data_IF_989445398741
#
_entry.id   IF_989445398741
#
_cell.length_a   1.000
_cell.length_b   1.000
_cell.length_c   1.000
_cell.angle_alpha   90.00
_cell.angle_beta   90.00
_cell.angle_gamma   90.00
#
_symmetry.space_group_name_H-M   'P 1'
#
loop_
_entity.id
_entity.type
_entity.pdbx_description
1 polymer ?
#
# COMPACT_ATOMS: atom_id res chain seq x y z
N UNK A 1 -10.15 0.37 -11.82
CA UNK A 1 -10.48 -0.12 -10.52
C UNK A 1 -9.17 0.77 -9.74
N UNK A 2 -9.69 1.33 -8.73
CA UNK A 2 -8.76 2.48 -8.01
C UNK A 2 -8.14 1.13 -7.00
N UNK A 3 -6.78 1.45 -6.86
CA UNK A 3 -6.37 1.50 -5.36
C UNK A 3 -5.75 2.50 -4.68
N UNK A 4 -6.10 2.18 -3.24
CA UNK A 4 -5.53 3.18 -2.39
C UNK A 4 -4.73 2.44 -1.31
N UNK A 5 -3.88 2.76 -0.90
CA UNK A 5 -2.69 2.39 -0.05
C UNK A 5 -2.21 3.42 0.99
N UNK A 6 -2.68 2.79 2.18
CA UNK A 6 -2.18 4.04 3.09
C UNK A 6 -1.46 3.61 3.71
N UNK A 7 -0.08 4.42 4.22
CA UNK A 7 0.89 3.71 4.70
C UNK A 7 1.18 4.95 5.96
N UNK A 8 1.38 4.27 7.49
CA UNK A 8 1.28 4.49 8.61
C UNK A 8 2.54 4.29 9.52
N UNK A 9 3.13 5.54 9.55
CA UNK A 9 4.36 5.07 10.45
C UNK A 9 4.28 5.12 11.33
N UNK A 10 4.78 3.87 12.28
CA UNK A 10 4.32 3.61 13.79
C UNK A 10 5.81 3.68 14.63
N UNK A 11 6.96 4.70 14.13
CA UNK A 11 8.16 4.73 14.52
C UNK A 11 9.22 3.57 15.09
N UNK A 12 9.35 3.44 16.16
CA UNK A 12 10.00 2.04 16.50
C UNK A 12 9.08 0.65 15.85
N UNK A 13 8.09 0.92 15.89
CA UNK A 13 6.92 -0.14 15.72
C UNK A 13 6.74 -0.86 14.05
N UNK A 14 7.63 0.08 13.12
CA UNK A 14 7.71 0.03 11.73
C UNK A 14 6.27 0.37 11.28
N UNK A 15 6.05 0.36 10.39
CA UNK A 15 4.64 0.23 9.48
C UNK A 15 3.29 -0.50 9.51
N UNK A 16 2.41 0.45 9.75
CA UNK A 16 0.91 -0.54 9.35
C UNK A 16 0.60 -0.15 7.80
N UNK A 17 -0.26 -1.05 6.70
CA UNK A 17 -0.15 -0.76 5.27
C UNK A 17 -1.36 -1.67 5.21
N UNK A 18 -2.49 -0.12 4.84
CA UNK A 18 -4.11 -0.61 4.83
C UNK A 18 -4.15 -0.05 2.89
N UNK A 19 -4.65 -1.28 2.56
CA UNK A 19 -5.03 -1.44 1.20
C UNK A 19 -6.40 -1.63 1.04
N UNK A 20 -7.22 -0.47 0.17
CA UNK A 20 -8.15 -0.94 0.04
C UNK A 20 -8.47 -0.64 -1.71
N UNK A 21 -9.40 -1.56 -2.50
CA UNK A 21 -9.82 -2.17 -3.79
C UNK A 21 -11.29 -1.17 -3.54
N UNK A 22 -11.20 -0.17 -4.96
CA UNK A 22 -12.62 0.17 -5.27
C UNK A 22 -12.94 0.01 -6.73
N UNK A 23 -14.15 -0.31 -6.90
CA UNK A 23 -14.65 -0.77 -8.40
C UNK A 23 -14.24 0.56 -8.64
N UNK A 24 -14.81 0.54 -10.85
CA UNK A 24 -14.45 1.20 -11.51
C UNK A 24 -15.74 2.66 -10.93
N UNK A 25 -17.36 2.05 -10.03
CA UNK A 25 -17.86 2.82 -9.59
C UNK A 25 -17.78 3.20 -8.34
N UNK A 26 -16.51 3.60 -7.72
CA UNK A 26 -16.44 3.68 -6.22
C UNK A 26 -16.97 3.00 -5.61
N UNK A 27 -17.44 1.86 -5.27
CA UNK A 27 -17.64 0.83 -4.87
C UNK A 27 -16.40 0.00 -4.04
N UNK A 28 -16.48 0.16 -2.62
CA UNK A 28 -15.11 -0.76 -2.20
C UNK A 28 -15.75 -2.12 -2.09
N UNK A 29 -14.63 -2.53 -2.55
CA UNK A 29 -14.34 -4.54 -3.20
C UNK A 29 -13.49 -5.01 -2.13
N UNK A 30 -12.92 -4.70 -1.56
CA UNK A 30 -11.94 -5.49 -0.66
C UNK A 30 -11.04 -4.40 0.33
N UNK A 31 -10.49 -4.89 1.00
CA UNK A 31 -9.64 -4.66 2.06
C UNK A 31 -9.08 -4.93 3.01
N UNK A 32 -7.69 -4.87 3.49
CA UNK A 32 -6.55 -5.81 3.83
C UNK A 32 -5.87 -4.43 5.05
N UNK A 33 -5.30 -5.14 6.16
CA UNK A 33 -4.67 -4.32 6.83
C UNK A 33 -3.27 -5.02 7.31
N UNK A 34 -1.75 -4.96 6.82
CA UNK A 34 -1.01 -5.64 7.33
C UNK A 34 -0.27 -4.44 8.37
N UNK A 35 0.30 -5.01 9.67
CA UNK A 35 0.96 -4.55 10.44
C UNK A 35 2.47 -5.21 10.83
N UNK A 36 3.05 -4.59 10.70
CA UNK A 36 4.14 -5.06 11.87
C UNK A 36 5.84 -5.00 10.88
N UNK A 37 5.45 -4.33 9.75
CA UNK A 37 6.51 -4.10 8.24
C UNK A 37 7.32 -3.42 9.27
N UNK A 38 8.41 -4.16 8.98
CA UNK A 38 9.80 -3.29 9.30
C UNK A 38 10.47 -2.61 8.31
N UNK A 39 10.16 -2.84 6.91
CA UNK A 39 10.71 -2.28 5.80
C UNK A 39 9.76 -2.02 4.45
N UNK A 40 9.81 -1.35 3.94
CA UNK A 40 8.68 -0.96 2.88
C UNK A 40 9.27 -0.67 1.67
N UNK A 41 9.36 -1.33 0.34
CA UNK A 41 9.70 -1.05 -0.57
C UNK A 41 8.58 -0.47 -1.84
N UNK A 42 8.95 0.39 -2.38
CA UNK A 42 7.92 0.97 -3.41
C UNK A 42 8.25 0.84 -4.74
N UNK A 43 7.72 0.45 -5.63
CA UNK A 43 8.39 0.32 -7.15
C UNK A 43 7.13 0.33 -7.90
N UNK A 44 6.50 1.50 -7.90
CA UNK A 44 5.42 1.51 -8.65
C UNK A 44 5.43 2.74 -9.23
N UNK A 45 4.38 3.26 -10.28
CA UNK A 45 3.92 4.03 -10.76
C UNK A 45 2.76 5.02 -10.11
N UNK A 46 2.70 5.62 -8.60
CA UNK A 46 1.67 5.90 -8.01
C UNK A 46 1.89 7.41 -7.75
N UNK A 47 0.48 8.05 -7.58
CA UNK A 47 0.38 9.44 -6.87
C UNK A 47 0.47 9.77 -5.10
N UNK A 48 1.40 10.33 -4.82
CA UNK A 48 1.63 10.12 -3.16
C UNK A 48 0.93 11.86 -3.35
N UNK A 49 -0.48 10.97 -2.29
CA UNK A 49 -1.01 12.60 -1.25
C UNK A 49 -0.81 11.88 0.48
N UNK A 50 0.11 13.12 0.93
CA UNK A 50 0.35 13.30 2.42
C UNK A 50 -0.68 13.78 3.53
N UNK A 51 -0.90 13.15 4.06
CA UNK A 51 -2.03 13.33 5.03
C UNK A 51 -1.20 13.81 6.19
N UNK A 52 -1.03 14.62 6.68
CA UNK A 52 -0.10 15.15 8.25
C UNK A 52 1.09 14.26 7.90
N UNK A 53 1.38 14.32 9.26
CA UNK A 53 3.26 14.13 9.45
C UNK A 53 3.37 12.19 9.20
N UNK A 54 2.56 10.96 9.48
CA UNK A 54 2.58 10.37 9.44
C UNK A 54 1.85 9.04 8.55
N UNK A 55 0.97 9.88 7.94
CA UNK A 55 0.32 9.23 6.87
C UNK A 55 0.74 9.27 5.33
N UNK A 56 0.36 8.41 4.62
CA UNK A 56 0.51 8.54 3.48
C UNK A 56 -0.29 7.96 2.39
N UNK A 57 -1.04 8.71 2.07
CA UNK A 57 -1.98 8.17 0.89
C UNK A 57 -1.37 7.35 -0.40
N UNK A 58 -1.37 6.32 -1.38
CA UNK A 58 -0.84 6.47 -2.49
C UNK A 58 -2.14 5.71 -3.47
N UNK A 59 -2.22 6.62 -4.35
CA UNK A 59 -3.37 6.53 -5.28
C UNK A 59 -2.80 5.59 -6.68
N UNK A 60 -3.26 4.82 -6.99
CA UNK A 60 -2.78 3.93 -8.71
C UNK A 60 -4.37 3.79 -8.82
N UNK A 61 -3.84 3.59 -10.44
CA UNK A 61 -4.90 3.86 -11.52
C UNK A 61 -4.29 2.53 -12.54
N UNK A 62 -3.13 2.07 -12.02
CA UNK A 62 -3.01 0.67 -12.34
C UNK A 62 -2.94 -0.29 -11.46
N UNK A 63 -2.80 -1.69 -11.90
CA UNK A 63 -3.45 -3.04 -11.03
C UNK A 63 -1.68 -3.33 -10.35
N UNK A 64 -2.14 -3.25 -9.08
CA UNK A 64 -0.40 -3.38 -8.28
C UNK A 64 -0.80 -4.99 -7.91
N UNK A 65 0.65 -5.37 -7.52
CA UNK A 65 0.97 -6.84 -6.63
C UNK A 65 1.51 -6.39 -5.80
N UNK A 66 1.26 -6.63 -4.79
CA UNK A 66 1.73 -7.04 -2.79
C UNK A 66 2.90 -8.52 -3.16
N UNK A 67 3.87 -8.09 -2.71
CA UNK A 67 4.50 -9.27 -2.13
C UNK A 67 5.20 -9.20 -1.09
N UNK A 68 4.85 -10.12 -0.01
CA UNK A 68 5.22 -10.35 1.13
C UNK A 68 6.63 -10.99 1.25
N UNK A 69 7.93 -10.89 1.15
CA UNK A 69 8.65 -11.46 1.55
C UNK A 69 9.38 -11.45 3.07
N UNK A 70 8.47 -12.69 3.60
CA UNK A 70 8.69 -12.97 5.11
C UNK A 70 10.31 -13.43 5.20
N UNK A 71 11.05 -13.49 4.79
CA UNK A 71 12.46 -13.96 4.66
C UNK A 71 13.12 -12.69 4.77
N UNK A 72 12.66 -11.95 4.55
CA UNK A 72 13.23 -10.48 4.75
C UNK A 72 12.42 -9.40 5.47
N UNK A 73 11.82 -9.93 5.77
CA UNK A 73 10.46 -9.19 7.07
C UNK A 73 10.39 -7.36 5.86
N UNK A 74 10.22 -7.93 4.33
CA UNK A 74 9.83 -6.80 3.53
C UNK A 74 8.54 -6.96 2.82
N UNK A 75 7.77 -5.77 3.01
CA UNK A 75 6.11 -5.77 1.68
C UNK A 75 6.99 -4.65 0.38
N UNK A 76 6.54 -5.13 -0.92
CA UNK A 76 7.32 -4.75 -1.76
C UNK A 76 5.72 -4.62 -2.31
N UNK A 77 5.43 -3.27 -3.12
CA UNK A 77 4.51 -2.88 -3.46
C UNK A 77 5.11 -2.83 -5.39
N UNK A 78 4.61 -3.41 -6.36
CA UNK A 78 5.09 -3.33 -7.13
C UNK A 78 3.77 -3.30 -8.50
N UNK A 79 4.13 -2.87 -9.92
CA UNK A 79 2.82 -2.69 -10.92
C UNK A 79 2.68 -4.65 -11.76
N UNK A 80 1.62 -4.58 -11.08
CA UNK A 80 1.50 -6.21 -12.37
C UNK A 80 1.01 -5.59 -13.65
N UNK A 81 1.85 -6.45 -14.39
CA UNK A 81 1.87 -6.26 -15.83
C UNK A 81 1.68 -6.94 -16.49
N UNK A 82 0.82 -8.33 -16.03
CA UNK A 82 0.28 -9.00 -16.41
C UNK A 82 1.05 -10.60 -16.72
#
# INVERSE_FOLDING_TARGET
MLSMIMIRDLSSNGYEIRIATYSQTGVLTGEETISGIKVLTINASVSIVKIGNREVHMISNTRLRILFREDKGVLEIVEDRG
#
